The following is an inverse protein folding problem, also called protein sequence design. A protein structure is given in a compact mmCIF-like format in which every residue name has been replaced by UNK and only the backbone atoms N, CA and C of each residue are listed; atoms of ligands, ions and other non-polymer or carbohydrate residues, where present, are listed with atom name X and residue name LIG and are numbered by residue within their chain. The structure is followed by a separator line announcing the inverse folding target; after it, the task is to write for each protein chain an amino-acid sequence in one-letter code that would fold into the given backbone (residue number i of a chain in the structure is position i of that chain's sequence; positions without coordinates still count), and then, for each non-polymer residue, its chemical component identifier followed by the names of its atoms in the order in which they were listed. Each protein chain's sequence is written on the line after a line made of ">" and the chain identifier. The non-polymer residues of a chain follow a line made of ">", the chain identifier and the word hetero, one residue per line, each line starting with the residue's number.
data_IF_090583346355
#
_entry.id   IF_090583346355
#
_cell.length_a   1.000
_cell.length_b   1.000
_cell.length_c   1.000
_cell.angle_alpha   90.00
_cell.angle_beta   90.00
_cell.angle_gamma   90.00
#
_symmetry.space_group_name_H-M   'P 1'
#
loop_
_entity.id
_entity.type
_entity.pdbx_description
1 polymer ?
#
# COMPACT_ATOMS: atom_id res chain seq x y z
N UNK A 1 -1.12 18.07 -24.22
CA UNK A 1 -1.85 17.34 -23.34
C UNK A 1 -3.31 17.64 -23.53
N UNK A 2 -4.39 16.77 -23.99
CA UNK A 2 -5.81 17.17 -24.30
C UNK A 2 -6.77 16.68 -22.75
N UNK A 3 -7.36 17.54 -22.31
CA UNK A 3 -8.02 17.73 -21.00
C UNK A 3 -9.80 17.58 -21.66
N UNK A 4 -10.30 17.03 -20.74
CA UNK A 4 -12.06 16.61 -21.30
C UNK A 4 -12.50 17.05 -19.30
N UNK A 5 -13.25 17.51 -19.25
CA UNK A 5 -14.16 18.37 -17.84
C UNK A 5 -15.58 17.15 -18.05
N UNK A 6 -15.76 17.41 -16.65
CA UNK A 6 -17.15 16.64 -16.34
C UNK A 6 -17.85 16.82 -17.30
N UNK A 7 -17.83 17.94 -18.76
CA UNK A 7 -19.06 17.95 -19.05
C UNK A 7 -19.09 17.26 -21.02
N UNK A 8 -17.21 16.88 -20.49
CA UNK A 8 -16.83 16.26 -21.74
C UNK A 8 -16.19 17.17 -22.91
N UNK A 9 -16.31 18.14 -22.47
CA UNK A 9 -15.68 19.40 -23.14
C UNK A 9 -14.00 19.51 -23.09
N UNK A 10 -13.73 19.42 -24.56
CA UNK A 10 -12.41 18.58 -25.04
C UNK A 10 -11.77 20.47 -24.71
N UNK A 11 -10.36 20.43 -24.54
CA UNK A 11 -9.31 21.29 -24.24
C UNK A 11 -8.04 20.96 -24.39
N UNK A 12 -7.31 21.69 -25.26
CA UNK A 12 -6.01 21.73 -25.78
C UNK A 12 -4.73 22.27 -24.87
N UNK A 13 -3.92 21.97 -24.22
CA UNK A 13 -2.41 22.22 -23.48
C UNK A 13 -1.29 22.35 -24.16
N UNK A 14 -0.67 22.89 -24.91
CA UNK A 14 0.74 22.92 -25.13
C UNK A 14 1.63 22.87 -24.26
N UNK A 15 3.10 22.05 -23.90
CA UNK A 15 4.01 22.09 -23.06
C UNK A 15 4.63 21.59 -23.55
N UNK A 16 6.23 22.22 -23.20
CA UNK A 16 7.35 21.72 -23.59
C UNK A 16 7.99 20.68 -22.79
N UNK A 17 7.17 20.35 -21.50
CA UNK A 17 7.77 19.54 -20.43
C UNK A 17 5.99 18.88 -19.71
N UNK A 18 6.51 17.83 -19.43
CA UNK A 18 4.78 16.67 -19.30
C UNK A 18 5.42 15.98 -18.04
N UNK A 19 5.06 16.01 -17.02
CA UNK A 19 5.25 15.45 -15.89
C UNK A 19 4.18 14.20 -16.03
N UNK A 20 4.03 12.50 -15.90
CA UNK A 20 2.86 11.70 -15.08
C UNK A 20 3.31 11.43 -14.03
N UNK A 21 2.20 12.08 -13.24
CA UNK A 21 1.86 12.06 -11.69
C UNK A 21 0.43 11.45 -11.02
N UNK A 22 -0.09 10.62 -11.83
CA UNK A 22 -1.32 9.97 -12.24
C UNK A 22 -1.55 9.29 -10.91
N UNK A 23 -0.04 9.06 -9.82
CA UNK A 23 -0.60 8.10 -9.08
C UNK A 23 -1.13 6.43 -8.72
N UNK A 24 -1.62 5.81 -7.97
CA UNK A 24 -2.25 4.57 -8.14
C UNK A 24 -3.21 4.14 -8.29
N UNK A 25 -3.54 3.40 -8.32
CA UNK A 25 -5.24 2.76 -8.05
C UNK A 25 -5.63 1.65 -6.98
N UNK A 26 -6.34 0.83 -6.20
CA UNK A 26 -6.47 -0.39 -5.52
C UNK A 26 -6.44 -1.62 -6.42
N UNK A 27 -5.77 -2.40 -6.14
CA UNK A 27 -6.16 -3.97 -6.59
C UNK A 27 -7.09 -4.36 -6.68
N UNK A 28 -8.31 -5.21 -7.06
CA UNK A 28 -8.80 -6.25 -6.44
C UNK A 28 -8.34 -8.03 -6.90
N UNK A 29 -9.06 -8.72 -6.03
CA UNK A 29 -8.70 -10.26 -6.26
C UNK A 29 -9.33 -10.40 -7.71
N UNK A 30 -9.16 -11.54 -8.53
CA UNK A 30 -10.06 -12.00 -9.75
C UNK A 30 -11.32 -12.25 -9.13
N UNK A 31 -12.28 -11.64 -10.22
CA UNK A 31 -13.92 -12.24 -10.22
C UNK A 31 -14.32 -11.76 -8.54
N UNK A 32 -13.40 -10.72 -8.01
CA UNK A 32 -14.24 -10.01 -6.71
C UNK A 32 -14.42 -8.59 -7.33
N UNK A 33 -15.33 -8.04 -7.35
CA UNK A 33 -15.90 -6.48 -7.63
C UNK A 33 -16.16 -5.70 -6.02
N UNK A 34 -15.18 -4.39 -6.21
CA UNK A 34 -15.43 -3.73 -5.02
C UNK A 34 -16.39 -2.52 -5.70
N UNK A 35 -17.12 -2.66 -4.88
CA UNK A 35 -18.45 -1.95 -4.78
C UNK A 35 -18.62 -0.87 -3.67
N UNK A 36 -17.54 -0.35 -3.46
CA UNK A 36 -17.37 0.49 -2.16
C UNK A 36 -18.39 1.17 -1.47
N UNK A 37 -19.06 -0.16 -1.07
CA UNK A 37 -20.34 -0.46 0.02
C UNK A 37 -20.30 -1.24 0.95
N UNK A 38 -20.36 -2.30 0.55
CA UNK A 38 -20.25 -3.39 1.08
C UNK A 38 -18.84 -4.20 1.08
N UNK A 39 -18.36 -4.17 0.19
CA UNK A 39 -16.52 -4.42 -0.88
C UNK A 39 -16.12 -3.89 -1.17
N UNK A 40 -15.05 -2.88 -0.09
CA UNK A 40 -14.62 -1.63 0.07
C UNK A 40 -13.36 -1.71 -0.51
N UNK A 41 -13.04 -0.42 -1.11
CA UNK A 41 -11.04 -0.29 -1.23
C UNK A 41 -10.95 0.30 0.18
N UNK A 42 -9.76 0.84 0.07
CA UNK A 42 -9.08 2.06 1.04
C UNK A 42 -10.33 3.62 1.21
N UNK A 43 -10.51 3.94 0.23
CA UNK A 43 -11.47 4.98 -0.25
C UNK A 43 -12.39 4.84 0.23
N UNK A 44 -13.33 3.63 0.00
CA UNK A 44 -14.64 3.63 0.78
C UNK A 44 -14.61 3.27 2.08
N UNK A 45 -13.19 2.61 2.63
CA UNK A 45 -12.94 2.25 4.05
C UNK A 45 -13.40 3.33 4.57
N UNK A 46 -12.26 4.74 4.07
CA UNK A 46 -12.19 6.08 4.42
C UNK A 46 -13.77 6.99 4.23
N UNK A 47 -14.79 6.60 4.04
CA UNK A 47 -15.97 6.81 3.67
C UNK A 47 -17.35 6.28 4.11
N UNK A 48 -16.76 4.95 4.88
CA UNK A 48 -17.86 4.54 5.88
C UNK A 48 -18.94 5.36 6.38
N UNK A 49 -20.20 5.59 6.57
CA UNK A 49 -21.41 6.46 7.33
C UNK A 49 -21.15 6.00 8.62
N UNK A 50 -20.81 4.99 9.17
CA UNK A 50 -21.23 4.25 10.41
C UNK A 50 -19.64 3.17 10.63
N UNK A 51 -19.55 2.89 12.03
CA UNK A 51 -18.58 1.52 12.26
C UNK A 51 -19.41 0.55 12.46
N UNK A 52 -19.05 -0.50 11.48
CA UNK A 52 -19.30 -1.46 11.23
C UNK A 52 -19.59 -2.74 12.64
N UNK A 53 -20.11 -3.54 12.83
CA UNK A 53 -20.22 -4.23 14.16
C UNK A 53 -18.84 -4.89 13.80
N UNK A 54 -18.94 -6.04 12.42
CA UNK A 54 -17.96 -6.70 11.85
C UNK A 54 -17.27 -6.37 10.95
N UNK A 55 -15.57 -6.30 10.32
CA UNK A 55 -14.81 -6.11 9.26
C UNK A 55 -13.61 -7.14 8.86
N UNK A 56 -14.14 -7.65 8.00
CA UNK A 56 -12.65 -8.78 7.26
C UNK A 56 -12.21 -7.92 6.64
N UNK A 57 -10.73 -7.94 6.98
CA UNK A 57 -9.82 -7.13 6.05
C UNK A 57 -8.91 -7.74 5.31
N UNK A 58 -9.18 -7.95 3.94
CA UNK A 58 -7.93 -9.13 3.05
C UNK A 58 -7.02 -8.41 2.51
N UNK A 59 -5.62 -8.51 3.54
CA UNK A 59 -4.28 -8.10 2.92
C UNK A 59 -3.83 -7.71 3.86
N UNK A 60 -2.86 -8.38 4.98
CA UNK A 60 -2.11 -7.50 6.21
C UNK A 60 -0.78 -6.75 6.00
N UNK A 61 -1.47 -5.91 5.00
CA UNK A 61 0.00 -4.92 4.38
C UNK A 61 -0.58 -3.59 5.33
N UNK A 62 0.24 -2.64 5.19
CA UNK A 62 0.19 -1.49 5.62
C UNK A 62 -0.97 -1.07 5.56
N UNK A 63 -1.79 -0.49 4.83
CA UNK A 63 -2.99 -0.24 4.58
C UNK A 63 -4.02 -0.74 5.19
N UNK A 64 -4.27 -2.11 5.00
CA UNK A 64 -5.40 -3.01 5.30
C UNK A 64 -4.95 -3.18 7.01
N UNK A 65 -3.79 -2.93 7.84
CA UNK A 65 -3.58 -2.87 9.33
C UNK A 65 -4.62 -1.43 9.75
N UNK A 66 -3.90 -0.43 9.03
CA UNK A 66 -4.21 1.01 9.56
C UNK A 66 -5.56 1.01 9.40
N UNK A 67 -6.14 1.12 8.41
CA UNK A 67 -7.47 1.17 8.83
C UNK A 67 -7.93 -0.04 9.29
N UNK A 68 -7.72 -1.11 9.49
CA UNK A 68 -8.30 -2.02 10.56
C UNK A 68 -8.04 -1.86 11.77
N UNK A 69 -7.11 -1.21 12.25
CA UNK A 69 -6.53 -0.52 13.56
C UNK A 69 -7.26 0.46 13.73
N UNK A 70 -8.05 1.76 13.06
CA UNK A 70 -8.77 2.45 13.02
C UNK A 70 -10.12 2.12 13.46
N UNK A 71 -10.49 1.12 12.65
CA UNK A 71 -11.97 0.45 12.80
C UNK A 71 -12.31 -0.47 14.26
N UNK A 72 -10.93 -0.83 14.50
CA UNK A 72 -11.17 -1.93 15.90
C UNK A 72 -10.86 -0.78 17.24
N UNK A 73 -10.34 0.16 16.91
CA UNK A 73 -10.34 1.27 18.18
C UNK A 73 -11.52 1.79 17.97
N UNK A 74 -12.17 2.30 16.93
CA UNK A 74 -13.63 2.71 16.76
C UNK A 74 -14.98 1.68 17.62
N UNK A 75 -14.49 0.18 17.78
CA UNK A 75 -15.68 -0.74 17.93
C UNK A 75 -16.05 -2.18 17.47
N UNK A 76 -15.34 -1.88 16.26
CA UNK A 76 -15.53 -2.83 15.06
C UNK A 76 -14.89 -4.18 15.37
N UNK A 77 -15.45 -5.21 15.04
CA UNK A 77 -14.65 -6.67 15.43
C UNK A 77 -14.08 -6.80 13.81
N UNK A 78 -12.35 -6.65 14.35
CA UNK A 78 -12.15 -6.76 12.87
C UNK A 78 -10.52 -8.27 12.78
N UNK A 79 -11.25 -8.82 11.61
CA UNK A 79 -10.64 -9.88 11.11
C UNK A 79 -9.62 -9.74 9.72
N UNK A 80 -8.26 -9.80 10.14
CA UNK A 80 -7.30 -10.06 8.66
C UNK A 80 -7.22 -12.08 8.32
N UNK A 81 -7.53 -11.52 7.31
CA UNK A 81 -6.77 -12.28 6.15
C UNK A 81 -5.84 -12.10 5.29
N UNK A 82 -4.89 -12.95 5.39
CA UNK A 82 -3.42 -12.92 4.89
C UNK A 82 -2.71 -14.02 4.21
N UNK A 83 -2.69 -14.13 3.40
CA UNK A 83 -2.17 -15.40 2.21
C UNK A 83 -0.92 -15.48 2.76
N UNK A 84 0.20 -14.92 2.78
CA UNK A 84 1.64 -14.97 3.77
C UNK A 84 1.53 -15.35 4.91
N UNK A 85 2.23 -16.24 5.35
CA UNK A 85 2.53 -16.21 7.09
C UNK A 85 3.04 -14.86 7.72
N UNK A 86 3.11 -14.07 7.19
CA UNK A 86 3.35 -12.60 8.16
C UNK A 86 2.59 -11.74 7.93
N UNK A 87 2.64 -10.66 8.37
CA UNK A 87 1.86 -9.50 7.67
C UNK A 87 3.05 -8.19 7.72
N UNK A 88 3.31 -6.98 6.89
CA UNK A 88 3.77 -6.35 6.14
C UNK A 88 4.88 -6.44 5.77
N UNK A 89 4.72 -7.36 4.34
CA UNK A 89 5.36 -7.82 3.82
C UNK A 89 6.28 -6.90 3.55
N UNK A 90 8.15 -6.93 3.16
CA UNK A 90 8.95 -5.80 2.80
C UNK A 90 9.73 -5.10 4.52
N UNK A 91 9.25 -5.56 5.47
CA UNK A 91 9.97 -5.55 6.77
C UNK A 91 10.54 -6.65 7.26
N UNK A 92 11.27 -6.49 7.95
CA UNK A 92 11.91 -7.20 8.75
C UNK A 92 11.19 -8.34 9.79
N UNK A 93 11.47 -9.54 9.51
CA UNK A 93 10.11 -10.52 10.20
C UNK A 93 10.04 -10.22 12.02
N UNK A 94 10.95 -10.01 12.27
CA UNK A 94 11.05 -10.04 13.50
C UNK A 94 10.09 -9.03 14.27
N UNK A 95 10.07 -7.86 13.44
CA UNK A 95 9.48 -6.88 13.91
C UNK A 95 7.78 -7.03 13.31
N UNK A 96 7.41 -7.42 12.16
CA UNK A 96 6.62 -8.16 11.67
C UNK A 96 5.39 -8.81 12.30
N UNK A 97 6.27 -10.17 12.85
CA UNK A 97 6.07 -11.19 14.09
C UNK A 97 5.79 -9.70 15.74
N UNK A 98 6.57 -9.41 16.11
CA UNK A 98 6.53 -8.25 17.05
C UNK A 98 4.81 -7.27 17.19
N UNK A 99 4.80 -6.88 16.43
CA UNK A 99 3.82 -6.45 15.90
C UNK A 99 2.58 -6.93 15.39
N UNK A 100 2.58 -7.80 14.94
CA UNK A 100 1.30 -8.45 14.91
C UNK A 100 1.15 -9.22 16.24
N UNK A 101 1.67 -10.02 17.69
CA UNK A 101 1.23 -9.59 18.92
C UNK A 101 0.63 -8.43 19.59
N UNK A 102 1.02 -7.12 19.10
CA UNK A 102 0.65 -5.92 19.63
C UNK A 102 -1.01 -6.07 19.21
N UNK A 103 -1.31 -5.84 17.75
CA UNK A 103 -2.37 -6.11 17.18
C UNK A 103 -3.38 -7.20 17.58
N UNK A 104 -3.19 -8.20 17.93
CA UNK A 104 -3.93 -9.27 18.50
C UNK A 104 -3.83 -8.70 19.77
N UNK A 105 -3.26 -8.66 20.85
CA UNK A 105 -3.33 -8.24 21.86
C UNK A 105 -4.32 -6.51 21.96
N UNK A 106 -4.47 -5.85 21.19
CA UNK A 106 -5.80 -5.10 20.96
C UNK A 106 -6.97 -5.50 20.30
N UNK A 107 -6.76 -6.72 20.12
CA UNK A 107 -7.84 -7.53 19.71
C UNK A 107 -8.00 -7.56 18.34
N UNK A 108 -7.66 -7.07 17.49
CA UNK A 108 -7.54 -7.64 15.69
C UNK A 108 -7.17 -9.46 15.76
N UNK A 109 -7.77 -9.93 14.97
CA UNK A 109 -7.97 -10.94 14.98
C UNK A 109 -7.30 -11.44 13.59
N UNK A 110 -6.69 -12.49 12.93
CA UNK A 110 -5.53 -12.63 12.03
C UNK A 110 -5.59 -14.31 11.95
N UNK A 111 -5.73 -14.01 10.71
CA UNK A 111 -6.00 -15.91 9.66
C UNK A 111 -4.99 -15.60 8.34
N UNK A 112 -3.62 -16.28 8.91
CA UNK A 112 -2.64 -16.25 8.21
C UNK A 112 -2.48 -17.47 7.30
N UNK A 113 -1.56 -17.48 6.23
CA UNK A 113 -1.91 -18.33 4.92
C UNK A 113 -3.39 -18.88 4.67
N UNK A 114 -4.34 -18.18 4.84
CA UNK A 114 -5.01 -18.20 4.18
C UNK A 114 -5.85 -17.64 2.47
N UNK A 115 -6.08 -18.13 1.72
CA UNK A 115 -6.45 -17.76 0.44
C UNK A 115 -7.59 -17.21 0.61
N UNK A 116 -8.24 -16.25 0.19
CA UNK A 116 -9.62 -16.07 -0.17
C UNK A 116 -9.93 -16.50 -1.80
N UNK A 117 -11.03 -17.42 -1.74
CA UNK A 117 -11.86 -18.32 -2.85
C UNK A 117 -12.60 -17.13 -3.66
N UNK A 118 -14.13 -16.40 -2.33
CA UNK A 118 -14.72 -15.88 -3.38
C UNK A 118 -15.19 -15.05 -1.83
N UNK A 119 -16.01 -13.95 -2.29
CA UNK A 119 -16.84 -13.19 -1.50
C UNK A 119 -18.00 -12.95 -2.10
N UNK A 120 -18.92 -13.34 -1.39
CA UNK A 120 -20.33 -12.84 -1.48
C UNK A 120 -21.21 -12.55 -0.70
N UNK A 121 -22.08 -11.10 -1.28
CA UNK A 121 -22.55 -10.03 -0.64
C UNK A 121 -23.89 -10.98 -0.09
N UNK A 122 -24.22 -10.61 1.07
CA UNK A 122 -25.90 -10.71 1.69
C UNK A 122 -26.92 -10.15 2.42
N UNK A 123 -27.65 -10.08 2.59
CA UNK A 123 -28.86 -9.39 3.01
C UNK A 123 -28.12 -8.40 3.83
N UNK A 124 -27.20 -8.67 4.70
CA UNK A 124 -26.50 -7.29 5.80
C UNK A 124 -25.49 -7.41 5.72
N UNK A 125 -24.83 -7.80 4.82
CA UNK A 125 -23.03 -7.95 4.59
C UNK A 125 -22.68 -8.55 3.56
N UNK A 126 -21.86 -9.34 3.61
CA UNK A 126 -20.82 -10.14 3.16
C UNK A 126 -20.77 -11.45 3.87
N UNK A 127 -20.52 -12.73 3.16
CA UNK A 127 -19.56 -14.04 3.77
C UNK A 127 -18.03 -14.27 2.59
N UNK A 128 -16.91 -13.82 3.20
CA UNK A 128 -15.54 -14.53 2.69
C UNK A 128 -15.52 -15.98 3.31
N UNK A 129 -14.81 -16.05 2.30
CA UNK A 129 -14.54 -17.55 2.14
C UNK A 129 -13.08 -17.96 1.82
N UNK A 130 -12.60 -18.65 2.51
CA UNK A 130 -11.43 -18.87 2.10
C UNK A 130 -10.43 -20.30 2.46
N UNK A 131 -9.24 -20.71 1.85
CA UNK A 131 -8.86 -22.38 1.91
C UNK A 131 -7.28 -21.76 2.67
N UNK A 132 -7.31 -22.59 3.57
CA UNK A 132 -5.77 -22.29 4.00
C UNK A 132 -4.63 -23.41 3.84
N UNK A 133 -3.44 -23.45 3.90
CA UNK A 133 -2.37 -23.99 3.75
C UNK A 133 -2.80 -25.57 4.15
N UNK A 134 -3.68 -26.27 4.67
CA UNK A 134 -3.84 -27.28 4.65
C UNK A 134 -5.31 -27.86 4.05
N UNK A 135 -5.74 -26.89 3.13
CA UNK A 135 -6.81 -27.64 2.72
C UNK A 135 -8.41 -27.21 3.19
N UNK A 136 -8.16 -26.41 4.14
CA UNK A 136 -9.32 -26.62 5.38
C UNK A 136 -10.10 -24.93 4.77
N UNK A 137 -11.65 -25.24 4.35
CA UNK A 137 -12.23 -23.82 3.92
C UNK A 137 -12.94 -23.60 5.37
N UNK A 138 -13.06 -22.14 5.14
CA UNK A 138 -13.08 -21.70 6.26
C UNK A 138 -14.33 -20.28 5.83
N UNK A 139 -15.27 -19.64 6.32
CA UNK A 139 -15.91 -18.56 6.02
C UNK A 139 -15.85 -17.68 7.04
N UNK A 140 -16.43 -16.45 6.51
CA UNK A 140 -16.09 -15.32 7.97
C UNK A 140 -17.57 -14.10 7.33
N UNK A 141 -18.75 -14.15 8.22
CA UNK A 141 -19.56 -13.51 8.17
C UNK A 141 -19.21 -11.71 8.67
N UNK A 142 -19.34 -10.81 7.90
CA UNK A 142 -19.13 -9.39 8.27
C UNK A 142 -20.03 -8.15 7.47
N UNK A 143 -19.93 -7.44 7.93
CA UNK A 143 -21.05 -5.84 7.86
C UNK A 143 -20.01 -5.18 6.61
N UNK A 144 -18.96 -5.26 6.91
CA UNK A 144 -18.05 -4.73 5.09
C UNK A 144 -16.65 -5.25 5.24
N UNK A 145 -16.24 -5.67 3.59
CA UNK A 145 -15.17 -6.40 3.51
C UNK A 145 -14.10 -5.33 3.11
N UNK A 146 -12.49 -4.76 3.61
CA UNK A 146 -11.99 -4.21 2.97
C UNK A 146 -11.03 -5.08 2.26
N UNK A 147 -10.51 -4.17 0.97
CA UNK A 147 -9.30 -5.21 0.33
C UNK A 147 -8.51 -4.15 0.03
N UNK A 148 -7.67 -4.74 0.74
CA UNK A 148 -6.07 -4.33 0.52
C UNK A 148 -4.98 -5.34 0.34
N UNK A 149 -5.02 -5.67 -1.16
CA UNK A 149 -3.83 -6.33 -1.39
C UNK A 149 -3.13 -5.78 -2.28
N UNK A 150 -3.30 -4.83 -2.19
CA UNK A 150 -1.87 -3.96 -2.78
C UNK A 150 -2.82 -2.47 -3.84
N UNK A 151 -1.63 -1.98 -4.47
CA UNK A 151 -2.54 -1.19 -5.40
C UNK A 151 -1.60 -1.09 -6.82
N UNK A 152 -1.99 -0.51 -7.97
CA UNK A 152 -1.38 -0.50 -9.41
C UNK A 152 -1.30 1.02 -9.86
N UNK A 153 -0.37 1.10 -10.81
CA UNK A 153 -0.20 2.00 -11.32
C UNK A 153 -1.32 2.87 -12.45
N UNK A 154 -1.58 4.24 -11.97
CA UNK A 154 -2.87 4.31 -12.79
C UNK A 154 -2.39 5.11 -13.76
N UNK A 155 -2.50 4.24 -15.34
CA UNK A 155 -1.84 4.84 -16.18
C UNK A 155 -3.20 4.56 -17.26
N UNK A 156 -3.93 4.57 -16.95
CA UNK A 156 -5.20 4.37 -17.59
C UNK A 156 -5.80 5.51 -18.12
N UNK A 157 -6.56 5.59 -19.45
CA UNK A 157 -6.99 7.04 -20.16
C UNK A 157 -5.70 7.80 -20.40
N UNK A 158 -4.64 8.06 -20.33
CA UNK A 158 -3.38 8.77 -21.05
C UNK A 158 -3.01 8.82 -22.15
N UNK A 159 -3.50 7.48 -22.96
CA UNK A 159 -3.20 7.21 -23.84
C UNK A 159 -1.76 7.32 -24.39
N UNK A 160 -0.60 6.18 -23.30
CA UNK A 160 0.39 6.38 -23.52
C UNK A 160 0.94 5.25 -24.48
N UNK A 161 0.55 3.81 -24.80
CA UNK A 161 0.71 3.24 -25.88
C UNK A 161 0.73 4.02 -27.10
N UNK A 162 -0.15 4.82 -27.83
CA UNK A 162 -0.47 5.52 -29.03
C UNK A 162 0.95 6.99 -29.17
N UNK A 163 1.32 7.06 -27.82
CA UNK A 163 2.77 8.13 -27.49
C UNK A 163 4.06 7.28 -27.88
N UNK A 164 4.14 6.24 -27.91
CA UNK A 164 5.57 4.99 -27.80
C UNK A 164 6.04 4.94 -26.22
N UNK A 165 4.83 5.51 -25.10
CA UNK A 165 6.14 5.64 -23.87
C UNK A 165 5.69 4.43 -23.50
N UNK A 166 7.34 3.71 -23.01
CA UNK A 166 7.23 2.71 -22.50
C UNK A 166 6.67 1.97 -21.24
N UNK A 167 6.04 1.29 -21.06
CA UNK A 167 5.43 0.55 -19.77
C UNK A 167 6.22 -0.84 -19.53
N UNK A 168 6.51 -0.77 -17.88
CA UNK A 168 7.39 -2.32 -17.63
C UNK A 168 6.24 -3.55 -17.87
N UNK A 169 6.02 -4.53 -17.13
CA UNK A 169 5.20 -5.80 -16.84
C UNK A 169 3.99 -5.10 -16.28
N UNK A 170 4.34 -4.58 -15.25
CA UNK A 170 3.23 -4.22 -14.09
C UNK A 170 2.46 -2.98 -15.05
N UNK A 171 2.62 -2.31 -15.99
CA UNK A 171 1.86 -1.61 -16.47
C UNK A 171 2.50 -0.01 -15.66
N UNK A 172 3.82 -0.17 -15.09
CA UNK A 172 4.40 1.50 -14.49
C UNK A 172 5.25 1.80 -15.48
N UNK A 173 5.35 3.24 -15.79
CA UNK A 173 5.97 3.78 -16.74
C UNK A 173 7.33 3.18 -15.97
N UNK A 174 8.37 3.63 -17.37
CA UNK A 174 9.52 2.76 -17.72
C UNK A 174 10.00 4.86 -17.35
N UNK A 175 11.53 4.71 -16.72
CA UNK A 175 12.26 6.05 -16.56
C UNK A 175 13.73 5.66 -16.28
N UNK A 176 13.96 6.70 -16.68
CA UNK A 176 15.79 6.82 -16.33
C UNK A 176 16.19 7.32 -15.04
N UNK A 177 16.93 7.45 -14.38
CA UNK A 177 17.39 8.32 -13.16
C UNK A 177 17.23 9.43 -13.03
N UNK A 178 16.51 9.90 -14.15
CA UNK A 178 16.42 11.39 -14.09
C UNK A 178 14.66 11.64 -13.94
N UNK A 179 14.63 10.80 -14.21
CA UNK A 179 12.78 10.73 -14.32
C UNK A 179 11.86 11.07 -15.81
N UNK A 180 13.03 10.65 -16.63
CA UNK A 180 12.59 10.56 -18.01
C UNK A 180 12.62 9.12 -18.28
N UNK A 181 11.32 9.49 -19.46
CA UNK A 181 10.52 8.67 -19.92
C UNK A 181 11.56 8.33 -21.23
N UNK A 182 11.05 7.31 -22.11
CA UNK A 182 11.78 6.92 -23.67
C UNK A 182 11.35 7.81 -24.72
N UNK A 183 10.72 9.03 -24.32
CA UNK A 183 10.43 10.00 -24.90
C UNK A 183 11.04 11.39 -24.22
N UNK A 184 11.62 12.66 -25.12
CA UNK A 184 12.44 13.18 -24.91
C UNK A 184 11.30 14.75 -23.90
N UNK A 185 10.53 14.76 -24.03
CA UNK A 185 10.25 15.82 -23.00
C UNK A 185 8.55 15.27 -21.97
N UNK A 186 8.84 13.90 -22.18
CA UNK A 186 8.02 12.85 -20.88
C UNK A 186 8.53 13.14 -19.92
N UNK A 187 7.91 12.91 -18.76
CA UNK A 187 9.17 12.64 -17.79
C UNK A 187 7.66 11.49 -16.54
N UNK A 188 7.91 11.22 -15.73
CA UNK A 188 7.10 10.27 -14.59
C UNK A 188 7.73 10.43 -13.37
N UNK A 189 6.84 10.25 -12.33
CA UNK A 189 6.92 10.50 -10.68
C UNK A 189 6.28 9.62 -9.69
N UNK A 190 6.42 9.19 -8.70
CA UNK A 190 5.53 8.97 -7.78
C UNK A 190 5.34 7.21 -8.12
N UNK A 191 4.00 6.85 -7.70
CA UNK A 191 3.42 5.56 -7.23
C UNK A 191 3.16 5.21 -8.92
N UNK A 192 3.01 5.80 -10.11
CA UNK A 192 3.15 5.44 -11.95
C UNK A 192 4.48 4.86 -12.10
N UNK A 193 5.44 4.83 -11.70
CA UNK A 193 6.67 4.83 -11.61
C UNK A 193 7.22 3.29 -10.46
N UNK A 194 8.28 3.13 -10.73
CA UNK A 194 9.32 1.51 -10.39
C UNK A 194 9.11 2.23 -8.86
N UNK A 195 9.11 0.97 -7.77
CA UNK A 195 9.73 1.78 -6.34
C UNK A 195 8.50 1.81 -5.28
N UNK A 196 8.26 1.58 -4.43
CA UNK A 196 7.72 1.37 -3.07
C UNK A 196 6.47 2.89 -3.52
N UNK A 197 5.17 2.36 -3.28
CA UNK A 197 3.96 3.49 -3.61
C UNK A 197 4.30 4.20 -2.41
N UNK A 198 4.94 5.19 -2.21
CA UNK A 198 4.74 6.31 -0.35
C UNK A 198 4.96 7.91 -0.85
N UNK A 199 4.00 8.45 -0.59
CA UNK A 199 3.39 9.62 -0.62
C UNK A 199 5.06 10.22 -0.56
N UNK A 200 5.79 10.49 0.56
CA UNK A 200 6.95 11.03 0.43
C UNK A 200 8.15 10.45 -0.56
N UNK A 201 7.98 9.58 -0.66
CA UNK A 201 8.78 9.10 -2.06
C UNK A 201 8.37 10.04 -3.31
N UNK A 202 7.13 10.47 -3.82
CA UNK A 202 6.93 11.06 -4.49
C UNK A 202 7.06 12.72 -4.66
N UNK A 203 7.01 12.86 -3.30
CA UNK A 203 7.69 14.13 -2.93
C UNK A 203 9.02 14.56 -3.48
N UNK A 204 10.36 13.53 -3.07
CA UNK A 204 11.11 13.99 -3.24
C UNK A 204 11.61 13.59 -4.45
N UNK A 205 10.92 12.68 -5.18
CA UNK A 205 11.17 12.40 -6.90
C UNK A 205 10.57 13.84 -7.77
N UNK A 206 9.74 14.30 -6.81
CA UNK A 206 8.86 15.84 -7.64
C UNK A 206 9.78 16.84 -7.82
N UNK A 207 10.68 16.74 -6.67
CA UNK A 207 11.71 18.03 -6.17
C UNK A 207 12.97 17.32 -7.40
N UNK A 208 13.56 16.18 -7.27
CA UNK A 208 14.49 16.00 -8.18
C UNK A 208 14.24 16.22 -9.75
N UNK A 209 13.12 16.30 -9.98
CA UNK A 209 12.96 15.75 -11.45
C UNK A 209 12.52 17.24 -11.69
N UNK A 210 11.73 18.22 -10.35
CA UNK A 210 12.01 19.90 -11.23
C UNK A 210 13.47 19.92 -12.00
N UNK A 211 14.52 19.93 -10.26
CA UNK A 211 15.69 20.50 -10.28
C UNK A 211 16.07 19.54 -11.38
N UNK A 212 15.75 18.27 -12.43
CA UNK A 212 16.76 18.11 -13.63
C UNK A 212 16.14 18.73 -14.97
N UNK A 213 14.54 18.95 -14.88
CA UNK A 213 14.14 20.06 -15.95
C UNK A 213 14.74 21.13 -15.99
N UNK A 214 15.29 21.79 -14.88
CA UNK A 214 15.66 23.14 -14.71
C UNK A 214 17.09 23.02 -14.94
N UNK A 215 18.03 21.77 -15.42
CA UNK A 215 19.40 21.48 -15.43
C UNK A 215 20.32 21.55 -14.44
N UNK A 216 19.72 21.23 -13.54
CA UNK A 216 20.57 20.76 -11.79
C UNK A 216 20.64 19.46 -11.82
N UNK A 217 21.12 18.59 -10.95
CA UNK A 217 21.43 16.94 -10.62
C UNK A 217 20.47 16.91 -9.71
N UNK A 218 18.78 16.96 -9.76
CA UNK A 218 18.23 16.35 -8.48
C UNK A 218 18.66 14.34 -8.70
N UNK A 219 18.57 14.26 -7.54
CA UNK A 219 18.07 12.88 -7.61
C UNK A 219 17.54 12.19 -6.22
N UNK A 220 17.09 11.17 -5.81
CA UNK A 220 16.31 10.48 -4.95
C UNK A 220 17.47 8.82 -4.51
N UNK A 221 17.67 9.08 -3.46
CA UNK A 221 18.23 7.93 -2.76
C UNK A 221 17.31 7.00 -1.93
N UNK A 222 16.79 6.20 -2.70
CA UNK A 222 15.85 5.20 -2.65
C UNK A 222 15.92 4.04 -1.51
N UNK A 223 17.25 3.57 -1.32
CA UNK A 223 17.82 3.25 0.03
C UNK A 223 17.74 3.90 1.34
N UNK A 224 17.28 5.29 1.60
CA UNK A 224 16.82 5.57 2.53
C UNK A 224 15.64 6.43 2.70
N UNK A 225 14.72 6.06 1.88
CA UNK A 225 13.05 5.75 1.90
C UNK A 225 12.65 5.59 3.27
N UNK A 226 12.09 5.65 4.30
CA UNK A 226 11.20 5.44 5.26
C UNK A 226 10.09 4.29 4.71
N UNK A 227 9.90 3.19 5.47
CA UNK A 227 8.38 2.50 5.39
C UNK A 227 7.80 2.80 7.25
N UNK A 228 6.53 3.24 6.62
CA UNK A 228 5.89 3.25 8.35
C UNK A 228 4.47 2.86 7.68
N UNK A 229 4.12 2.33 9.31
CA UNK A 229 2.37 2.30 9.06
C UNK A 229 2.39 2.80 10.71
N UNK A 230 1.17 3.36 10.49
CA UNK A 230 0.52 4.60 11.14
C UNK A 230 -0.66 3.84 12.26
N UNK A 231 -0.43 3.33 12.95
CA UNK A 231 -0.72 2.49 14.07
C UNK A 231 -0.43 2.59 15.28
N UNK A 232 -0.78 2.30 16.06
CA UNK A 232 -0.18 2.60 17.74
C UNK A 232 -0.12 0.90 18.67
N UNK A 233 0.90 0.93 18.56
CA UNK A 233 2.37 1.42 18.28
C UNK A 233 2.35 1.78 16.38
N UNK A 234 3.71 3.01 16.34
CA UNK A 234 3.92 2.94 14.74
C UNK A 234 4.59 2.13 14.96
N UNK A 235 4.90 2.01 13.41
CA UNK A 235 5.94 0.59 12.89
C UNK A 235 7.01 1.88 11.86
N UNK A 236 8.43 1.74 12.24
CA UNK A 236 8.67 2.10 10.69
C UNK A 236 9.97 1.47 10.73
N UNK A 237 10.77 1.49 9.12
CA UNK A 237 11.56 0.76 8.96
C UNK A 237 12.37 1.59 7.82
N UNK A 238 13.33 1.48 7.66
CA UNK A 238 14.59 2.76 7.04
C UNK A 238 15.70 1.18 6.19
N UNK A 239 15.92 1.36 5.08
CA UNK A 239 17.05 0.75 4.85
C UNK A 239 17.08 -1.30 4.25
N UNK A 240 17.88 -1.68 4.62
CA UNK A 240 17.43 -3.21 4.15
C UNK A 240 17.47 -4.24 5.45
N UNK A 241 16.15 -4.87 5.52
CA UNK A 241 15.80 -5.76 6.20
C UNK A 241 17.35 -7.20 6.80
N UNK A 242 16.96 -7.93 7.77
CA UNK A 242 18.06 -8.90 8.15
C UNK A 242 17.81 -10.14 7.04
N UNK A 243 16.86 -10.25 5.96
CA UNK A 243 16.53 -11.59 5.44
C UNK A 243 17.45 -11.03 3.93
N UNK A 244 17.06 -9.43 3.65
CA UNK A 244 17.49 -9.15 2.29
C UNK A 244 19.11 -9.01 2.50
N UNK A 245 19.85 -8.81 3.81
CA UNK A 245 21.02 -8.67 3.94
C UNK A 245 21.69 -9.97 4.13
N UNK A 246 20.77 -11.34 4.14
CA UNK A 246 21.30 -12.72 4.41
C UNK A 246 21.52 -13.01 2.68
N UNK A 247 20.15 -12.27 2.61
CA UNK A 247 20.38 -12.93 0.70
C UNK A 247 21.43 -12.82 -0.05
N UNK A 248 21.80 -11.00 0.01
CA UNK A 248 22.98 -10.50 -0.02
C UNK A 248 24.14 -10.62 0.21
N UNK A 249 24.20 -11.91 1.19
CA UNK A 249 25.73 -12.54 1.51
C UNK A 249 26.42 -11.21 2.33
N UNK A 250 25.64 -10.19 2.87
CA UNK A 250 26.23 -9.44 3.32
C UNK A 250 26.46 -9.28 4.57
N UNK A 251 27.89 -8.89 5.32
CA UNK A 251 28.13 -8.98 6.71
C UNK A 251 27.49 -8.24 7.54
N UNK A 252 26.65 -8.16 8.34
CA UNK A 252 26.11 -7.37 9.76
C UNK A 252 26.07 -7.75 11.32
N UNK A 253 25.78 -6.48 11.65
CA UNK A 253 25.74 -7.12 13.48
C UNK A 253 24.58 -6.34 13.56
N UNK A 254 23.61 -7.51 14.66
CA UNK A 254 22.56 -6.72 15.10
C UNK A 254 22.36 -6.31 16.67
N UNK A 255 21.94 -5.00 17.12
CA UNK A 255 21.66 -4.40 18.12
C UNK A 255 20.65 -4.05 18.65
N UNK A 256 19.65 -4.51 20.01
CA UNK A 256 18.36 -4.53 19.47
C UNK A 256 18.57 -3.66 21.36
N UNK A 257 16.99 -2.58 21.20
CA UNK A 257 16.68 -1.97 22.40
C UNK A 257 15.39 -1.68 22.83
N UNK A 258 14.90 -2.45 24.17
CA UNK A 258 13.62 -2.39 24.04
C UNK A 258 13.25 -0.89 24.29
N UNK A 259 12.10 -0.37 24.26
CA UNK A 259 11.20 0.56 24.40
C UNK A 259 10.71 0.94 25.98
N UNK A 260 10.63 -0.55 26.53
CA UNK A 260 10.32 -0.60 28.05
C UNK A 260 11.94 -0.02 28.62
N UNK A 261 13.15 0.15 28.13
CA UNK A 261 14.13 0.51 28.48
C UNK A 261 13.95 2.27 28.33
N UNK A 262 13.48 2.77 26.80
CA UNK A 262 13.65 4.29 27.16
C UNK A 262 12.48 5.14 27.90
N UNK A 263 13.46 6.30 28.60
CA UNK A 263 12.87 6.92 29.07
C UNK A 263 12.01 7.78 28.74
N UNK A 264 12.16 8.36 27.49
CA UNK A 264 10.69 8.46 26.65
C UNK A 264 9.23 8.15 26.95
N UNK A 265 9.58 6.94 26.23
CA UNK A 265 8.01 5.69 26.05
C UNK A 265 7.63 5.73 27.55
N UNK A 266 8.81 5.73 28.90
CA UNK A 266 7.82 5.34 29.46
C UNK A 266 7.09 6.52 30.33
N UNK A 267 8.10 8.17 29.70
CA UNK A 267 7.37 9.08 30.43
C UNK A 267 5.67 9.18 29.77
N UNK A 268 5.56 8.89 28.36
CA UNK A 268 4.73 9.11 27.68
C UNK A 268 3.48 7.39 27.99
N UNK A 269 3.68 6.48 28.55
CA UNK A 269 3.11 5.67 28.91
C UNK A 269 2.60 4.51 27.58
N UNK A 270 3.93 4.90 26.55
CA UNK A 270 3.86 4.02 25.41
C UNK A 270 5.22 3.02 25.48
N UNK A 271 5.60 2.58 26.94
CA UNK A 271 6.81 1.21 26.41
C UNK A 271 6.44 -0.11 26.50
#
# INVERSE_FOLDING_TARGET
>A
IVIKDDQNKESIIQTDKTIIATGSVPVSLPGIEIDEKVIVSSTGALKLDKVPKKMVVVGGGYIGLEMGSVWSRLGAEVQVVEFLDHITPGMDKEISLEFMKILKKQGIKFNMQNKVEAIKNNKTGAVVSTVNKDGNKNNFECDVVLISVGRKANTNGLNLEALGVELDERKRVKTNNTFKTNIDNIYAIGDVISGPMLAHKAEDEGIAVAENIAGQSGHVNYDTIPGVVYTTPEVASIGKTEEQLKELNTKYKIGKFSFMANSRAKAIDDA
#
